data_IF_511641960146
#
_entry.id   IF_511641960146
#
_cell.length_a   1.000
_cell.length_b   1.000
_cell.length_c   1.000
_cell.angle_alpha   90.00
_cell.angle_beta   90.00
_cell.angle_gamma   90.00
#
_symmetry.space_group_name_H-M   'P 1'
#
loop_
_entity.id
_entity.type
_entity.pdbx_description
1 polymer ?
#
# COMPACT_ATOMS: atom_id res chain seq x y z
N UNK A 1 22.69 1.12 -53.12
CA UNK A 1 23.04 0.60 -51.42
C UNK A 1 23.59 1.50 -50.93
N UNK A 2 23.36 2.90 -51.28
CA UNK A 2 24.18 4.14 -50.02
C UNK A 2 22.37 4.53 -49.41
N UNK A 3 21.62 4.07 -49.66
CA UNK A 3 19.97 4.29 -49.16
C UNK A 3 19.73 4.04 -47.95
N UNK A 4 19.81 2.74 -47.60
CA UNK A 4 19.54 1.54 -46.60
C UNK A 4 19.76 1.76 -45.55
N UNK A 5 20.83 2.60 -45.42
CA UNK A 5 21.64 2.98 -44.28
C UNK A 5 21.69 4.31 -43.11
N UNK A 6 20.65 4.90 -44.27
CA UNK A 6 20.18 6.54 -43.47
C UNK A 6 18.65 6.13 -42.61
N UNK A 7 18.02 5.38 -43.24
CA UNK A 7 16.71 4.83 -42.68
C UNK A 7 17.22 4.26 -41.65
N UNK A 8 18.55 3.05 -40.94
CA UNK A 8 18.16 2.29 -40.10
C UNK A 8 19.26 3.26 -38.81
N UNK A 9 19.96 4.40 -38.98
CA UNK A 9 20.66 5.19 -38.45
C UNK A 9 19.39 6.10 -37.99
N UNK A 10 18.59 6.61 -38.57
CA UNK A 10 17.86 7.50 -38.19
C UNK A 10 16.76 7.05 -37.24
N UNK A 11 16.20 5.23 -37.06
CA UNK A 11 15.50 4.74 -36.57
C UNK A 11 15.85 4.64 -35.34
N UNK A 12 17.25 4.26 -35.59
CA UNK A 12 17.87 4.12 -33.86
C UNK A 12 17.87 5.46 -32.91
N UNK A 13 17.96 6.49 -33.84
CA UNK A 13 18.25 7.96 -32.68
C UNK A 13 17.14 8.32 -32.12
N UNK A 14 15.60 8.29 -33.14
CA UNK A 14 14.69 7.93 -32.61
C UNK A 14 14.18 6.66 -31.80
N UNK A 15 15.07 5.83 -31.86
CA UNK A 15 14.40 5.14 -30.39
C UNK A 15 15.62 5.63 -29.30
N UNK A 16 16.49 5.92 -29.19
CA UNK A 16 17.36 6.70 -28.43
C UNK A 16 16.77 7.46 -27.29
N UNK A 17 15.98 8.50 -28.33
CA UNK A 17 15.65 9.88 -27.94
C UNK A 17 13.90 9.09 -27.42
N UNK A 18 13.51 8.16 -27.36
CA UNK A 18 12.40 8.27 -26.89
C UNK A 18 12.53 7.42 -25.83
N UNK A 19 13.85 6.96 -25.19
CA UNK A 19 14.14 6.55 -24.26
C UNK A 19 14.65 7.49 -23.35
N UNK A 20 15.03 8.51 -23.82
CA UNK A 20 15.24 9.92 -22.57
C UNK A 20 13.62 10.90 -22.67
N UNK A 21 12.45 10.06 -23.35
CA UNK A 21 11.55 10.61 -22.93
C UNK A 21 10.87 9.57 -21.98
N UNK A 22 11.14 8.85 -21.12
CA UNK A 22 11.15 8.46 -19.68
C UNK A 22 10.15 9.91 -19.41
N UNK A 23 9.43 10.19 -19.00
CA UNK A 23 8.83 11.21 -18.08
C UNK A 23 9.49 10.94 -17.03
N UNK A 24 9.97 11.94 -16.51
CA UNK A 24 10.77 11.22 -14.87
C UNK A 24 9.04 11.41 -13.97
N UNK A 25 8.50 10.80 -13.79
CA UNK A 25 7.69 10.67 -13.13
C UNK A 25 7.99 11.46 -12.03
N UNK A 26 7.63 12.43 -11.49
CA UNK A 26 8.20 13.58 -10.80
C UNK A 26 7.56 12.33 -9.82
N UNK A 27 7.52 11.52 -9.01
CA UNK A 27 6.73 10.78 -7.43
C UNK A 27 6.96 12.16 -6.57
N UNK A 28 5.76 12.56 -6.38
CA UNK A 28 5.74 13.20 -5.42
C UNK A 28 6.29 12.31 -3.84
N UNK A 29 7.76 12.22 -3.99
CA UNK A 29 7.95 11.55 -3.04
C UNK A 29 8.36 11.78 -1.61
N UNK A 30 7.33 12.22 -1.09
CA UNK A 30 6.68 12.60 0.28
C UNK A 30 5.19 12.66 0.59
N UNK A 31 4.58 11.61 -0.37
CA UNK A 31 3.46 11.16 -0.19
C UNK A 31 3.52 9.74 1.03
N UNK A 32 3.78 9.50 1.91
CA UNK A 32 4.19 8.86 3.31
C UNK A 32 4.03 9.49 4.36
N UNK A 33 3.87 9.32 5.13
CA UNK A 33 3.77 9.30 6.71
C UNK A 33 4.53 9.27 8.02
N UNK A 34 4.72 10.58 8.63
CA UNK A 34 5.98 10.37 9.27
C UNK A 34 6.26 9.32 10.49
N UNK A 35 5.71 8.77 10.84
CA UNK A 35 5.52 7.29 11.95
C UNK A 35 6.41 6.44 11.35
N UNK A 36 7.02 5.37 11.77
CA UNK A 36 7.40 3.78 11.87
C UNK A 36 7.11 2.89 13.12
N UNK A 37 7.31 2.17 12.03
CA UNK A 37 6.90 0.67 13.48
C UNK A 37 8.10 0.65 14.07
N UNK A 38 7.87 0.69 15.67
CA UNK A 38 8.46 0.53 16.77
C UNK A 38 9.58 -0.35 16.84
N UNK A 39 10.85 0.38 17.42
CA UNK A 39 12.06 -0.42 17.33
C UNK A 39 11.85 -2.08 18.26
N UNK A 40 11.08 -2.52 18.68
CA UNK A 40 10.57 -3.83 19.17
C UNK A 40 10.09 -4.32 18.11
N UNK A 41 9.65 -3.87 17.00
CA UNK A 41 8.83 -4.60 15.75
C UNK A 41 9.87 -4.97 14.90
N UNK A 42 10.18 -5.96 14.13
CA UNK A 42 10.55 -6.77 12.76
C UNK A 42 10.03 -5.61 11.29
N UNK A 43 10.32 -4.82 11.13
CA UNK A 43 9.96 -4.22 9.87
C UNK A 43 10.12 -5.29 8.29
N UNK A 44 10.92 -5.75 8.29
CA UNK A 44 11.14 -6.48 7.07
C UNK A 44 10.61 -7.34 7.29
N UNK A 45 9.88 -8.09 8.17
CA UNK A 45 9.10 -9.34 8.83
C UNK A 45 8.23 -9.45 9.50
N UNK A 46 7.46 -8.08 8.91
CA UNK A 46 5.90 -7.85 9.37
C UNK A 46 5.26 -9.01 9.33
N UNK A 47 4.28 -9.59 10.28
CA UNK A 47 3.14 -11.08 10.32
C UNK A 47 1.90 -9.74 10.10
N UNK A 48 1.19 -10.35 8.88
CA UNK A 48 -0.44 -10.29 9.11
C UNK A 48 -0.96 -10.97 9.00
N UNK A 49 -2.20 -10.71 10.04
CA UNK A 49 -3.43 -11.94 10.46
C UNK A 49 -4.39 -11.62 9.61
N UNK A 50 -5.34 -12.44 9.16
CA UNK A 50 -7.08 -12.58 8.43
C UNK A 50 -7.40 -12.93 9.95
N UNK A 51 -8.15 -12.03 10.60
CA UNK A 51 -9.40 -11.98 11.62
C UNK A 51 -10.61 -12.37 11.31
N UNK A 52 -10.75 -12.75 9.64
CA UNK A 52 -12.21 -12.74 9.74
C UNK A 52 -12.19 -13.91 8.39
N UNK A 53 -13.32 -15.23 9.27
CA UNK A 53 -12.98 -16.58 8.35
C UNK A 53 -13.65 -15.98 6.90
N UNK A 54 -14.48 -15.19 6.61
CA UNK A 54 -15.23 -15.07 5.36
C UNK A 54 -14.12 -14.30 4.30
N UNK A 55 -13.61 -13.46 4.98
CA UNK A 55 -12.49 -13.20 4.54
C UNK A 55 -11.01 -14.02 3.87
N UNK A 56 -11.13 -14.24 4.59
CA UNK A 56 -9.86 -15.14 4.40
C UNK A 56 -10.36 -16.66 3.44
N UNK A 57 -11.31 -17.12 3.34
CA UNK A 57 -11.65 -18.09 2.35
C UNK A 57 -11.98 -17.68 1.19
N UNK A 58 -12.54 -16.26 1.29
CA UNK A 58 -13.42 -15.95 0.21
C UNK A 58 -12.97 -14.94 -0.39
N UNK A 59 -11.98 -14.44 -0.10
CA UNK A 59 -11.14 -13.44 -0.73
C UNK A 59 -9.72 -13.89 -1.06
N UNK A 60 -8.90 -13.80 -1.96
CA UNK A 60 -7.52 -14.14 -2.52
C UNK A 60 -6.69 -12.83 -1.80
N UNK A 61 -6.74 -12.21 -1.03
CA UNK A 61 -6.16 -11.65 0.05
C UNK A 61 -4.67 -11.24 0.30
N UNK A 62 -4.12 -12.94 -0.41
CA UNK A 62 -3.01 -12.99 -0.04
C UNK A 62 -2.11 -12.66 -1.02
N UNK A 63 -2.36 -12.57 -2.32
CA UNK A 63 -1.55 -12.20 -3.33
C UNK A 63 -1.48 -10.05 -3.10
N UNK A 64 -2.62 -10.02 -3.28
CA UNK A 64 -3.03 -8.41 -3.04
C UNK A 64 -1.81 -7.67 -1.38
N UNK A 65 -2.35 -8.17 -0.29
CA UNK A 65 -0.94 -8.34 0.89
C UNK A 65 0.38 -7.57 0.33
N UNK A 66 0.83 -9.25 -0.36
CA UNK A 66 2.24 -9.37 -0.42
C UNK A 66 2.61 -8.18 -1.87
N UNK A 67 1.94 -7.66 -2.46
CA UNK A 67 2.06 -6.84 -3.53
C UNK A 67 3.29 -5.53 -2.89
N UNK A 68 3.09 -5.45 -1.56
CA UNK A 68 4.38 -4.08 -1.84
C UNK A 68 5.34 -4.76 -1.25
N UNK A 69 5.68 -6.28 -0.94
CA UNK A 69 7.11 -6.93 -1.39
C UNK A 69 8.06 -6.43 -2.51
N UNK A 70 9.82 -6.41 -1.92
CA UNK A 70 10.45 -6.49 -3.00
C UNK A 70 10.65 -5.14 -3.29
N UNK A 71 9.66 -3.90 -3.12
CA UNK A 71 9.58 -2.64 -3.39
C UNK A 71 10.95 -2.03 -2.99
N UNK A 72 10.93 -2.30 -1.02
CA UNK A 72 11.87 -1.48 -0.25
C UNK A 72 12.38 -3.67 0.69
N UNK A 73 13.87 -2.92 0.34
CA UNK A 73 14.57 -4.14 1.99
C UNK A 73 14.55 -3.73 2.89
N UNK A 74 13.70 -2.63 3.65
CA UNK A 74 13.43 -2.54 4.96
C UNK A 74 12.75 -2.23 5.46
N UNK A 75 11.36 -2.65 4.65
CA UNK A 75 9.75 -3.23 4.67
C UNK A 75 9.13 -4.23 3.81
N UNK A 76 8.88 -5.14 5.11
CA UNK A 76 8.53 -6.87 4.08
C UNK A 76 7.17 -7.33 5.24
N UNK A 77 6.28 -7.62 4.76
CA UNK A 77 5.25 -8.61 5.47
C UNK A 77 5.52 -9.97 4.94
N UNK A 78 5.95 -10.60 5.55
CA UNK A 78 6.94 -12.26 5.53
C UNK A 78 5.58 -13.07 5.56
N UNK A 79 4.58 -12.97 6.67
CA UNK A 79 3.77 -14.08 6.72
C UNK A 79 2.59 -13.68 6.73
N UNK A 80 1.32 -14.31 6.31
CA UNK A 80 -0.04 -14.15 6.39
C UNK A 80 -0.82 -15.50 6.40
N UNK A 81 -1.72 -15.43 7.61
CA UNK A 81 -2.50 -16.44 7.88
C UNK A 81 -3.67 -16.17 8.87
N UNK A 82 -4.63 -16.87 8.54
CA UNK A 82 -5.70 -16.91 9.43
C UNK A 82 -5.43 -16.77 10.51
N UNK A 83 -6.12 -15.84 12.12
CA UNK A 83 -6.07 -16.43 13.83
C UNK A 83 -7.63 -16.28 14.37
N UNK A 84 -8.88 -16.34 13.33
CA UNK A 84 -10.00 -16.10 14.23
C UNK A 84 -10.25 -14.71 14.67
N UNK A 85 -11.92 -14.68 14.70
CA UNK A 85 -12.39 -13.40 13.95
C UNK A 85 -12.32 -12.03 14.65
N UNK A 86 -11.68 -12.39 16.16
CA UNK A 86 -11.30 -11.14 16.95
C UNK A 86 -10.01 -11.43 17.57
N UNK A 87 -9.37 -11.81 16.55
CA UNK A 87 -7.07 -11.83 17.36
C UNK A 87 -6.29 -10.62 16.82
N UNK A 88 -5.46 -10.16 17.42
CA UNK A 88 -4.94 -9.01 17.60
C UNK A 88 -3.30 -9.02 17.63
N UNK A 89 -3.05 -10.95 17.31
CA UNK A 89 -1.57 -11.69 17.35
C UNK A 89 -0.68 -10.86 16.10
N UNK A 90 -1.30 -10.05 14.89
CA UNK A 90 -0.12 -9.72 13.73
C UNK A 90 0.22 -8.69 14.58
N UNK A 91 1.37 -8.26 13.66
CA UNK A 91 1.43 -7.04 13.26
C UNK A 91 0.61 -5.62 12.51
N UNK A 92 -0.14 -6.48 11.95
CA UNK A 92 -0.89 -5.98 11.30
C UNK A 92 -2.17 -7.16 10.61
N UNK A 93 -3.35 -6.89 11.41
CA UNK A 93 -4.68 -7.53 11.25
C UNK A 93 -6.03 -7.17 10.79
N UNK A 94 -6.29 -7.86 10.00
CA UNK A 94 -7.63 -7.81 9.26
C UNK A 94 -9.10 -8.26 9.61
N UNK A 95 -9.70 -7.12 9.82
CA UNK A 95 -11.14 -7.38 10.34
C UNK A 95 -12.46 -7.32 9.53
N UNK A 96 -13.27 -8.00 9.87
CA UNK A 96 -14.67 -7.48 9.33
C UNK A 96 -15.27 -6.79 10.10
N UNK A 97 -15.77 -5.30 9.75
CA UNK A 97 -16.63 -4.51 10.41
C UNK A 97 -17.51 -4.22 9.30
N UNK A 98 -18.74 -3.60 9.68
CA UNK A 98 -19.60 -2.52 9.10
C UNK A 98 -19.22 -1.12 9.05
N UNK A 99 -19.20 -0.60 7.94
CA UNK A 99 -18.25 0.37 7.78
C UNK A 99 -19.51 1.64 7.10
N UNK A 100 -19.64 2.46 7.33
CA UNK A 100 -20.53 3.54 7.05
C UNK A 100 -20.12 4.16 6.30
N UNK A 101 -21.14 4.72 5.21
CA UNK A 101 -21.48 5.52 3.65
C UNK A 101 -20.21 4.72 2.89
N UNK A 102 -19.69 5.50 2.59
CA UNK A 102 -18.73 4.72 0.86
C UNK A 102 -17.60 4.11 1.38
N UNK A 103 -17.28 4.25 3.15
CA UNK A 103 -16.14 3.78 2.95
C UNK A 103 -15.99 2.48 3.42
N UNK A 104 -14.98 1.69 2.40
CA UNK A 104 -14.71 -0.15 2.47
C UNK A 104 -14.06 -0.65 2.77
N UNK A 105 -12.74 0.07 3.26
CA UNK A 105 -11.78 -0.07 4.05
C UNK A 105 -11.10 1.08 4.88
N UNK A 106 -10.58 0.68 5.86
CA UNK A 106 -10.07 2.04 6.92
C UNK A 106 -8.91 0.79 7.39
N UNK A 107 -7.50 1.79 7.37
CA UNK A 107 -6.49 1.25 8.71
C UNK A 107 -6.29 2.36 9.73
N UNK A 108 -5.90 1.26 10.81
CA UNK A 108 -5.76 2.11 12.21
C UNK A 108 -4.50 2.02 12.89
N UNK A 109 -3.92 2.54 13.53
CA UNK A 109 -3.03 2.52 14.01
C UNK A 109 -2.63 2.40 15.35
N UNK A 110 -2.02 1.78 16.36
CA UNK A 110 -1.74 1.69 17.77
C UNK A 110 -0.41 1.80 18.41
N UNK A 111 -0.05 2.82 18.91
CA UNK A 111 1.28 2.39 20.51
C UNK A 111 0.61 2.39 21.47
N UNK A 112 1.95 2.03 21.96
CA UNK A 112 1.80 1.65 24.03
C UNK A 112 1.75 2.56 24.11
N UNK A 113 0.31 2.80 25.18
CA UNK A 113 0.70 4.05 26.02
C UNK A 113 1.55 3.48 27.77
N UNK A 114 1.48 4.72 28.34
CA UNK A 114 2.42 4.14 29.47
C UNK A 114 2.35 3.25 30.65
N UNK A 115 1.25 2.63 30.32
CA UNK A 115 0.75 1.47 31.21
C UNK A 115 0.70 0.04 30.19
N UNK A 116 1.44 0.63 29.01
CA UNK A 116 1.40 -1.10 27.95
C UNK A 116 0.03 -1.49 27.71
N UNK A 117 -0.62 -0.63 27.81
CA UNK A 117 -2.39 -0.85 26.51
C UNK A 117 -2.03 -0.28 25.24
N UNK A 118 -2.91 -0.29 24.48
CA UNK A 118 -3.05 -0.08 23.17
C UNK A 118 -3.85 1.17 23.12
N UNK A 119 -3.00 2.55 22.59
CA UNK A 119 -3.94 3.41 22.20
C UNK A 119 -3.93 3.96 20.66
N UNK A 120 -4.74 4.47 19.72
CA UNK A 120 -4.75 4.27 18.82
C UNK A 120 -3.94 5.89 18.60
N UNK A 121 -3.52 6.02 17.54
CA UNK A 121 -2.57 7.45 16.56
C UNK A 121 -3.47 8.08 15.91
N UNK A 122 -3.57 9.26 15.51
CA UNK A 122 -3.35 9.84 14.33
C UNK A 122 -2.76 9.05 12.85
N UNK A 123 -3.06 8.73 11.67
CA UNK A 123 -2.01 8.28 11.15
C UNK A 123 -1.25 9.56 10.41
N UNK A 124 -1.71 9.99 10.83
CA UNK A 124 -0.64 11.85 10.35
C UNK A 124 0.52 11.92 11.47
N UNK A 125 0.30 11.00 12.68
CA UNK A 125 1.62 11.45 12.89
C UNK A 125 2.73 11.24 12.65
N UNK A 126 3.42 12.54 12.92
CA UNK A 126 5.10 12.14 12.26
C UNK A 126 5.84 11.67 13.16
N UNK A 127 5.75 11.62 14.59
CA UNK A 127 6.84 10.67 15.27
C UNK A 127 6.56 10.16 15.98
N UNK A 128 5.28 8.87 15.85
CA UNK A 128 4.65 7.80 16.59
C UNK A 128 5.79 6.87 16.02
N UNK A 129 5.61 5.58 16.83
CA UNK A 129 6.04 3.95 17.03
C UNK A 129 4.89 3.24 17.32
N UNK A 130 4.59 2.81 16.02
CA UNK A 130 3.71 1.80 15.63
C UNK A 130 3.91 0.31 16.03
N UNK A 131 3.09 -0.31 16.91
CA UNK A 131 3.77 -1.49 17.71
C UNK A 131 2.51 -2.23 16.77
N UNK A 132 1.30 -1.78 16.03
CA UNK A 132 0.36 -2.92 15.33
C UNK A 132 -0.54 -2.05 14.46
N UNK A 133 -1.00 -2.39 13.50
CA UNK A 133 -1.86 -1.79 12.63
C UNK A 133 -3.20 -2.82 12.62
N UNK A 134 -4.21 -2.20 12.61
CA UNK A 134 -5.43 -3.17 12.27
C UNK A 134 -6.21 -2.45 11.02
N UNK A 135 -6.43 -3.11 10.15
CA UNK A 135 -7.21 -2.88 8.82
C UNK A 135 -8.47 -3.53 8.70
N UNK A 136 -9.57 -2.40 8.98
CA UNK A 136 -11.39 -2.92 8.99
C UNK A 136 -11.93 -3.04 7.20
N UNK A 137 -12.33 -3.82 6.81
CA UNK A 137 -12.52 -4.15 5.73
C UNK A 137 -14.23 -4.34 5.63
N UNK A 138 -14.96 -3.56 4.91
CA UNK A 138 -16.68 -3.71 4.78
C UNK A 138 -16.88 -5.17 4.06
N UNK A 139 -17.97 -5.76 5.06
CA UNK A 139 -18.17 -7.20 3.99
C UNK A 139 -19.24 -6.89 3.00
N UNK A 140 -19.39 -6.06 2.51
CA UNK A 140 -19.96 -5.60 1.14
C UNK A 140 -19.02 -5.91 0.38
N UNK A 141 -17.43 -5.70 0.66
CA UNK A 141 -16.27 -6.38 0.09
C UNK A 141 -16.65 -7.66 -0.56
N UNK A 142 -17.48 -8.68 0.32
CA UNK A 142 -17.44 -10.06 -0.19
C UNK A 142 -17.71 -9.84 -1.36
N UNK A 143 -19.54 -9.23 -1.39
CA UNK A 143 -20.64 -9.27 -2.12
C UNK A 143 -19.96 -8.52 -3.22
N UNK A 144 -19.01 -7.21 -3.76
CA UNK A 144 -18.82 -6.99 -4.59
C UNK A 144 -18.35 -7.75 -6.12
N UNK A 145 -19.36 -7.99 -6.89
CA UNK A 145 -18.94 -8.57 -8.36
C UNK A 145 -17.76 -8.33 -8.69
N UNK A 146 -17.08 -7.04 -8.77
CA UNK A 146 -15.61 -6.57 -9.07
C UNK A 146 -14.44 -6.85 -8.41
N UNK A 147 -13.83 -7.98 -8.95
CA UNK A 147 -12.57 -8.97 -7.85
C UNK A 147 -11.32 -7.25 -8.00
N UNK A 148 -11.53 -6.50 -8.41
CA UNK A 148 -10.46 -5.92 -8.93
C UNK A 148 -10.73 -4.72 -7.93
N UNK A 149 -11.97 -4.49 -6.84
CA UNK A 149 -11.87 -3.45 -5.87
C UNK A 149 -11.85 -4.30 -4.42
N UNK A 150 -11.71 -5.49 -4.56
CA UNK A 150 -11.75 -6.13 -3.15
C UNK A 150 -10.50 -5.94 -3.51
N UNK A 151 -8.97 -6.93 -4.39
CA UNK A 151 -7.77 -6.92 -4.34
C UNK A 151 -7.35 -5.41 -4.20
N UNK A 152 -7.92 -4.07 -4.82
CA UNK A 152 -7.35 -2.54 -4.90
C UNK A 152 -7.80 -2.44 -3.41
N UNK A 153 -8.74 -2.19 -2.84
CA UNK A 153 -9.10 -1.65 -1.53
C UNK A 153 -7.74 -2.66 -0.27
N UNK A 154 -7.70 -4.06 -0.35
CA UNK A 154 -6.63 -4.55 0.40
C UNK A 154 -5.13 -3.95 0.09
N UNK A 155 -5.22 -4.02 -1.28
CA UNK A 155 -3.45 -3.17 -1.11
C UNK A 155 -3.20 -2.17 -1.10
N UNK A 156 -4.44 -1.47 -0.83
CA UNK A 156 -4.63 0.29 -0.59
C UNK A 156 -4.19 0.35 0.70
N UNK A 157 -5.56 0.09 1.95
CA UNK A 157 -4.74 -0.31 3.51
C UNK A 157 -3.47 -0.92 3.75
N UNK A 158 -3.42 -1.73 3.18
CA UNK A 158 -1.93 -2.56 3.39
C UNK A 158 -0.46 -1.41 3.08
N UNK A 159 -1.19 -0.31 2.40
CA UNK A 159 -0.26 0.71 1.78
C UNK A 159 0.03 1.71 3.11
N UNK A 160 -1.27 1.83 3.60
CA UNK A 160 -1.55 2.90 5.56
C UNK A 160 -0.69 1.92 6.08
N UNK A 161 -0.99 0.71 6.22
CA UNK A 161 -0.22 -0.14 6.97
C UNK A 161 1.57 0.07 7.05
N UNK A 162 1.91 0.16 5.73
CA UNK A 162 2.97 0.43 5.77
C UNK A 162 3.80 1.62 5.01
N UNK A 163 2.95 2.81 5.80
CA UNK A 163 3.10 4.61 6.21
C UNK A 163 3.12 4.71 5.00
N UNK A 164 2.61 4.93 3.64
CA UNK A 164 1.99 5.43 2.90
C UNK A 164 0.54 6.42 3.12
N UNK A 165 0.51 7.79 2.29
CA UNK A 165 -0.46 8.09 2.33
C UNK A 165 -1.01 8.38 1.20
N UNK A 166 -2.48 8.78 1.47
CA UNK A 166 -3.23 9.61 -0.22
C UNK A 166 -2.17 10.72 -1.07
N UNK A 167 -1.52 10.68 -2.13
CA UNK A 167 -0.83 11.87 -2.61
C UNK A 167 -1.64 12.75 -2.85
N UNK A 168 -3.04 12.83 -3.01
CA UNK A 168 -3.58 13.93 -3.40
C UNK A 168 -3.51 14.76 -1.71
N UNK A 169 -3.67 14.09 -0.26
CA UNK A 169 -3.12 15.21 0.71
C UNK A 169 -1.71 15.59 0.68
N UNK A 170 -0.94 15.77 -0.22
CA UNK A 170 0.36 16.46 -0.61
C UNK A 170 0.33 16.87 -2.07
N UNK A 171 -0.81 17.49 -2.45
CA UNK A 171 -0.94 18.31 -3.92
C UNK A 171 -0.70 17.16 -5.23
N UNK A 172 -0.44 15.94 -5.06
CA UNK A 172 -0.24 14.97 -6.15
C UNK A 172 -0.91 14.38 -6.17
N UNK A 173 -1.42 14.62 -8.08
CA UNK A 173 -2.12 13.76 -8.96
C UNK A 173 -2.03 12.85 -9.43
N UNK A 174 -0.89 12.27 -9.49
CA UNK A 174 0.04 11.09 -9.82
C UNK A 174 -1.29 9.79 -9.78
N UNK A 175 -1.44 9.43 -10.73
CA UNK A 175 -2.32 7.96 -10.80
C UNK A 175 -1.62 7.43 -9.51
N UNK A 176 -2.10 6.19 -9.17
CA UNK A 176 -1.51 5.34 -7.88
C UNK A 176 -2.20 4.58 -7.14
N UNK A 177 -2.12 3.46 -6.72
CA UNK A 177 -2.61 2.63 -5.88
C UNK A 177 -3.48 3.83 -4.26
N UNK A 178 -2.69 4.34 -3.96
CA UNK A 178 -2.77 4.83 -2.69
C UNK A 178 -3.62 6.15 -2.81
N UNK A 179 -3.84 6.42 -3.95
CA UNK A 179 -5.16 7.69 -4.53
C UNK A 179 -6.92 6.84 -4.07
N UNK A 180 -7.35 8.08 -3.04
CA UNK A 180 -7.96 7.58 -2.38
C UNK A 180 -9.78 7.29 -3.67
N UNK A 181 -10.07 5.74 -3.63
CA UNK A 181 -11.18 4.97 -4.39
C UNK A 181 -12.10 5.82 -5.17
N UNK A 182 -12.21 7.45 -5.03
CA UNK A 182 -13.70 8.02 -5.43
C UNK A 182 -12.84 9.22 -6.85
N UNK A 183 -10.96 9.08 -6.49
CA UNK A 183 -10.74 9.96 -7.31
C UNK A 183 -10.24 10.03 -9.09
N UNK A 184 -10.10 10.67 -9.77
CA UNK A 184 -9.78 10.08 -11.20
C UNK A 184 -8.56 9.95 -11.34
N UNK A 185 -7.80 10.26 -9.95
CA UNK A 185 -6.17 9.58 -10.48
C UNK A 185 -6.47 8.00 -10.11
N UNK A 186 -7.37 7.38 -9.47
CA UNK A 186 -6.96 6.28 -8.98
C UNK A 186 -6.65 5.25 -9.71
N UNK A 187 -5.76 4.41 -9.76
CA UNK A 187 -5.42 3.48 -9.91
C UNK A 187 -5.13 1.40 -9.15
N UNK A 188 -5.45 0.75 -10.12
CA UNK A 188 -5.99 -0.75 -9.29
C UNK A 188 -5.04 -1.46 -8.64
N UNK A 189 -3.62 -1.14 -9.02
CA UNK A 189 -2.20 -1.78 -9.16
C UNK A 189 -1.41 -0.94 -8.49
N UNK A 190 -0.24 -1.17 -7.74
CA UNK A 190 0.68 -0.61 -7.52
C UNK A 190 1.82 -0.19 -8.62
N UNK A 191 1.73 0.65 -8.75
CA UNK A 191 2.59 1.44 -9.86
C UNK A 191 3.86 2.10 -9.12
N UNK A 192 4.71 2.27 -10.39
CA UNK A 192 5.82 3.00 -10.06
C UNK A 192 6.01 4.43 -9.08
N UNK A 193 4.90 5.28 -9.31
CA UNK A 193 4.45 6.03 -8.40
C UNK A 193 4.46 5.50 -6.43
N UNK A 194 4.05 4.83 -6.75
CA UNK A 194 3.60 3.91 -5.63
C UNK A 194 4.69 3.60 -4.66
N UNK A 195 5.81 3.11 -5.77
CA UNK A 195 7.31 1.91 -5.51
C UNK A 195 7.71 3.53 -4.83
N UNK A 196 8.04 4.34 -5.79
CA UNK A 196 8.85 5.74 -5.32
C UNK A 196 9.13 6.17 -3.97
N UNK A 197 7.21 5.95 -3.49
CA UNK A 197 7.03 6.77 -1.77
C UNK A 197 7.62 5.78 -1.09
N UNK A 198 7.23 4.64 -1.02
CA UNK A 198 7.86 3.34 -0.62
C UNK A 198 8.85 3.05 -0.04
N UNK A 199 9.77 3.56 -1.21
CA UNK A 199 11.51 3.46 -1.37
C UNK A 199 11.59 4.74 -1.22
N UNK A 200 11.15 6.19 -1.02
CA UNK A 200 11.52 7.29 -0.54
C UNK A 200 11.26 7.33 1.26
N UNK A 201 10.09 6.52 1.89
CA UNK A 201 9.80 6.21 3.02
C UNK A 201 10.93 5.93 4.12
N UNK A 202 11.40 4.72 3.60
CA UNK A 202 11.50 3.25 4.20
C UNK A 202 12.97 3.11 3.80
N UNK A 203 13.96 3.92 2.90
CA UNK A 203 14.62 3.52 1.87
C UNK A 203 14.62 2.33 0.71
N UNK A 204 15.68 2.12 0.16
CA UNK A 204 15.85 0.99 -0.91
C UNK A 204 16.20 -0.67 0.04
#
# INVERSE_FOLDING_TARGET
MKSLHKFTSLALLMLFVSMFFVEDAFACSGAYYGWKWANNKNATGLTAKMCSRDFYYNLDASKSIFTWNNISSKVKISQYTFSGDSDNTGDINFHSVELTGTTIGRAHLYKKNVLGGYSEIDISSSSAQVVQARIDLDPSLLDASNSTQKTKTVIHETGHALALMHPLLNNCTARAVMQQSSSGYANTTVNQHDKNNLIAKWGS
#
